data_IF_538021520846
#
_entry.id   IF_538021520846
#
_cell.length_a   1.000
_cell.length_b   1.000
_cell.length_c   1.000
_cell.angle_alpha   90.00
_cell.angle_beta   90.00
_cell.angle_gamma   90.00
#
_symmetry.space_group_name_H-M   'P 1'
#
loop_
_entity.id
_entity.type
_entity.pdbx_description
1 polymer ?
#
# COMPACT_ATOMS: atom_id res chain seq x y z
N UNK A 1 -6.68 -2.28 -14.17
CA UNK A 1 -6.17 -3.19 -13.48
C UNK A 1 -6.57 -3.09 -11.75
N UNK A 2 -6.33 -4.37 -11.09
CA UNK A 2 -6.93 -4.56 -10.12
C UNK A 2 -6.27 -6.08 -8.89
N UNK A 3 -5.58 -5.63 -7.83
CA UNK A 3 -5.26 -6.85 -7.54
C UNK A 3 -5.93 -7.08 -5.89
N UNK A 4 -6.82 -8.34 -5.69
CA UNK A 4 -6.86 -8.56 -4.31
C UNK A 4 -6.40 -9.59 -3.48
N UNK A 5 -6.00 -9.27 -1.97
CA UNK A 5 -5.43 -10.39 -1.20
C UNK A 5 -6.59 -11.78 -1.15
N UNK A 6 -5.88 -12.76 -0.75
CA UNK A 6 -6.26 -14.19 -0.01
C UNK A 6 -7.51 -13.21 1.31
N UNK A 7 -8.33 -13.63 1.80
CA UNK A 7 -9.16 -13.42 2.85
C UNK A 7 -8.24 -13.62 4.23
N UNK A 8 -8.04 -12.22 4.72
CA UNK A 8 -7.24 -12.04 6.00
C UNK A 8 -8.33 -11.73 7.18
N UNK A 9 -8.11 -11.53 8.94
CA UNK A 9 -7.87 -10.85 9.80
C UNK A 9 -9.39 -11.81 10.10
N UNK A 10 -9.00 -13.22 10.24
CA UNK A 10 -9.90 -14.52 10.32
C UNK A 10 -10.92 -14.40 9.60
N UNK A 11 -10.57 -14.67 7.97
CA UNK A 11 -11.33 -14.58 7.12
C UNK A 11 -12.48 -13.72 6.49
N UNK A 12 -12.50 -12.37 7.55
CA UNK A 12 -12.94 -11.22 7.77
C UNK A 12 -12.95 -10.37 6.42
N UNK A 13 -11.91 -10.17 5.76
CA UNK A 13 -11.35 -8.94 5.44
C UNK A 13 -10.89 -9.57 4.06
N UNK A 14 -11.41 -8.66 2.68
CA UNK A 14 -10.46 -8.81 1.35
C UNK A 14 -9.99 -7.11 1.27
N UNK A 15 -8.35 -7.24 0.52
CA UNK A 15 -8.01 -5.92 0.30
C UNK A 15 -7.94 -6.01 -1.07
N UNK A 16 -8.30 -4.98 -1.60
CA UNK A 16 -8.17 -4.40 -3.03
C UNK A 16 -6.89 -3.47 -3.34
N UNK A 17 -6.44 -3.52 -3.54
CA UNK A 17 -5.01 -2.55 -4.38
C UNK A 17 -5.53 -2.12 -6.10
N UNK A 18 -4.99 -0.77 -5.89
CA UNK A 18 -5.22 -0.12 -7.20
C UNK A 18 -3.66 0.29 -7.54
N UNK A 19 -3.06 0.72 -8.76
CA UNK A 19 -2.07 1.05 -8.90
C UNK A 19 -2.28 2.52 -9.22
N UNK A 20 -1.18 3.63 -8.90
CA UNK A 20 -1.59 5.17 -8.92
C UNK A 20 -0.32 6.00 -9.48
N UNK A 21 -0.49 6.93 -10.03
CA UNK A 21 0.56 7.57 -10.36
C UNK A 21 0.93 9.00 -10.09
N UNK A 22 1.44 9.99 -9.27
CA UNK A 22 1.85 10.92 -8.43
C UNK A 22 3.18 11.54 -9.04
N UNK A 23 3.00 13.05 -9.05
CA UNK A 23 4.29 13.98 -9.17
C UNK A 23 4.81 14.75 -8.06
N UNK A 24 3.88 14.37 -6.89
CA UNK A 24 3.67 15.15 -5.56
C UNK A 24 5.11 14.17 -4.78
N UNK A 25 5.89 14.92 -4.11
CA UNK A 25 6.86 14.43 -3.62
C UNK A 25 6.38 14.07 -2.04
N UNK A 26 5.86 15.31 -1.99
CA UNK A 26 6.03 15.65 -0.28
C UNK A 26 4.46 15.18 0.40
N UNK A 27 4.68 14.09 0.96
CA UNK A 27 3.06 13.74 1.53
C UNK A 27 2.86 14.38 2.95
N UNK A 28 1.69 15.11 3.44
CA UNK A 28 1.20 15.14 4.48
C UNK A 28 0.42 13.78 5.25
N UNK A 29 0.60 13.66 6.84
CA UNK A 29 0.05 12.76 7.28
C UNK A 29 -0.58 13.46 8.28
N UNK A 30 -2.09 13.88 7.94
CA UNK A 30 -2.81 15.09 9.23
C UNK A 30 -3.32 14.41 9.90
N UNK A 31 -3.41 14.59 10.93
CA UNK A 31 -4.61 14.61 12.11
C UNK A 31 -5.47 14.10 11.34
N UNK A 32 -6.48 13.02 11.65
CA UNK A 32 -7.93 12.73 11.17
C UNK A 32 -9.10 13.66 12.46
N UNK A 33 -9.71 14.67 12.51
CA UNK A 33 -10.27 15.58 13.28
C UNK A 33 -11.14 14.53 13.89
N UNK A 34 -11.93 13.41 13.48
CA UNK A 34 -12.73 12.22 13.92
C UNK A 34 -11.75 11.16 15.25
N UNK A 35 -10.78 11.50 15.14
CA UNK A 35 -9.66 10.25 16.15
C UNK A 35 -8.77 10.95 16.74
N UNK A 36 -8.79 12.33 16.37
CA UNK A 36 -8.11 13.33 16.93
C UNK A 36 -6.32 13.32 17.23
N UNK A 37 -5.70 11.84 16.37
CA UNK A 37 -4.56 11.41 15.47
C UNK A 37 -4.34 11.49 14.51
N UNK A 38 -3.35 11.26 13.79
CA UNK A 38 -2.89 10.90 12.14
C UNK A 38 -3.48 9.41 12.13
N UNK A 39 -4.22 8.97 11.27
CA UNK A 39 -4.23 7.59 11.02
C UNK A 39 -3.38 6.82 10.44
N UNK A 40 -2.30 7.39 9.79
CA UNK A 40 -1.11 7.09 9.39
C UNK A 40 0.66 7.44 10.35
N UNK A 41 1.54 6.77 10.60
CA UNK A 41 2.43 7.24 11.51
C UNK A 41 3.27 7.36 10.48
N UNK A 42 3.89 6.97 9.49
CA UNK A 42 4.85 7.50 8.95
C UNK A 42 4.73 6.77 7.18
N UNK A 43 5.48 7.69 6.92
CA UNK A 43 5.79 7.74 5.18
C UNK A 43 7.18 7.87 4.71
N UNK A 44 7.67 6.82 3.62
CA UNK A 44 8.99 6.75 2.89
C UNK A 44 8.77 6.35 1.57
N UNK A 45 9.81 7.32 0.10
CA UNK A 45 9.38 6.86 -0.94
C UNK A 45 10.64 5.63 -0.93
N UNK A 46 10.37 4.65 -1.63
CA UNK A 46 11.50 3.41 -1.60
C UNK A 46 11.25 2.58 -3.42
N UNK A 47 12.48 2.67 -3.77
CA UNK A 47 12.65 1.39 -4.76
C UNK A 47 11.70 -0.05 -3.94
N UNK A 48 11.18 -0.64 -5.21
CA UNK A 48 10.72 -2.00 -5.27
C UNK A 48 11.36 -2.94 -4.38
N UNK A 49 12.90 -2.82 -4.55
CA UNK A 49 13.40 -3.75 -3.37
C UNK A 49 13.64 -3.28 -2.20
N UNK A 50 13.95 -2.55 -1.44
CA UNK A 50 13.28 -1.79 -0.18
C UNK A 50 11.74 -2.40 -0.23
N UNK A 51 11.09 -1.93 -0.85
CA UNK A 51 9.63 -2.23 -0.32
C UNK A 51 9.17 -3.34 -0.20
N UNK A 52 9.51 -4.87 -1.31
CA UNK A 52 9.62 -6.29 -0.73
C UNK A 52 9.96 -6.38 0.68
N UNK A 53 11.39 -5.65 1.13
CA UNK A 53 11.22 -6.29 2.91
C UNK A 53 10.36 -5.35 4.00
N UNK A 54 9.78 -4.71 3.43
CA UNK A 54 8.95 -3.88 4.46
C UNK A 54 7.87 -4.31 4.68
N UNK A 55 7.15 -4.59 3.62
CA UNK A 55 5.81 -4.40 3.35
C UNK A 55 5.35 -6.13 4.00
N UNK A 56 4.02 -6.04 4.74
CA UNK A 56 3.46 -7.51 5.12
C UNK A 56 3.57 -8.73 4.34
N UNK A 57 4.01 -10.23 4.48
CA UNK A 57 3.54 -10.62 3.78
C UNK A 57 2.37 -10.84 2.43
N UNK A 58 1.23 -10.48 3.40
CA UNK A 58 -0.03 -10.35 2.55
C UNK A 58 0.38 -8.91 0.96
N UNK A 59 1.00 -7.91 1.72
CA UNK A 59 0.81 -7.15 0.39
C UNK A 59 1.91 -7.31 -0.21
N UNK A 60 3.10 -8.20 -0.35
CA UNK A 60 3.68 -8.69 -1.48
C UNK A 60 3.17 -8.85 -2.84
N UNK A 61 2.38 -9.70 -2.90
CA UNK A 61 2.06 -10.44 -3.96
C UNK A 61 0.92 -8.75 -4.75
N UNK A 62 0.84 -8.38 -4.35
CA UNK A 62 -0.16 -6.28 -4.60
C UNK A 62 1.13 -5.72 -5.45
N UNK A 63 2.26 -6.06 -4.44
CA UNK A 63 3.39 -5.46 -5.01
C UNK A 63 4.42 -6.15 -6.15
N UNK A 64 4.27 -7.23 -6.30
CA UNK A 64 4.84 -7.85 -7.33
C UNK A 64 3.91 -7.92 -8.41
N UNK A 65 2.57 -7.82 -8.29
CA UNK A 65 1.46 -7.32 -9.16
C UNK A 65 1.75 -5.90 -10.16
N UNK A 66 1.73 -5.01 -8.89
CA UNK A 66 2.27 -3.79 -9.30
C UNK A 66 3.43 -3.75 -10.23
N UNK A 67 4.65 -4.30 -9.80
CA UNK A 67 5.92 -4.28 -10.64
C UNK A 67 5.38 -5.00 -12.13
N UNK A 68 4.90 -6.24 -12.25
CA UNK A 68 4.69 -6.36 -13.88
C UNK A 68 3.44 -5.67 -14.60
N UNK A 69 2.81 -4.70 -14.30
CA UNK A 69 1.92 -4.11 -14.75
C UNK A 69 2.49 -2.72 -15.13
N UNK A 70 3.70 -2.55 -14.06
CA UNK A 70 4.24 -1.48 -14.59
C UNK A 70 5.73 -1.50 -15.77
N UNK A 71 5.73 -2.40 -15.71
CA UNK A 71 7.13 -2.79 -16.66
C UNK A 71 5.99 -3.76 -18.40
N UNK A 72 4.80 -4.03 -18.47
CA UNK A 72 4.34 -4.59 -19.25
C UNK A 72 3.84 -3.35 -20.58
#
# INVERSE_FOLDING_TARGET
>A
DFRETGPYNRGRKIARYYLAETKTKDISLPVNPEIGKPEHDAYRWVTYEEAKKLVAPRVLEALEWAKRQIES
#
